data_IF_356641974652
#
_entry.id   IF_356641974652
#
_cell.length_a   1.000
_cell.length_b   1.000
_cell.length_c   1.000
_cell.angle_alpha   90.00
_cell.angle_beta   90.00
_cell.angle_gamma   90.00
#
_symmetry.space_group_name_H-M   'P 1'
#
loop_
_entity.id
_entity.type
_entity.pdbx_description
1 polymer ?
#
# COMPACT_ATOMS: atom_id res chain seq x y z
N UNK A 1 8.49 14.79 48.91
CA UNK A 1 9.43 15.30 47.72
C UNK A 1 9.07 13.66 46.72
N UNK A 2 9.00 12.55 47.51
CA UNK A 2 9.32 11.45 46.57
C UNK A 2 7.92 11.28 45.94
N UNK A 3 7.14 11.52 46.03
CA UNK A 3 5.76 10.90 45.07
C UNK A 3 5.80 12.15 44.01
N UNK A 4 5.95 13.57 43.97
CA UNK A 4 5.85 14.19 42.93
C UNK A 4 6.44 13.89 41.41
N UNK A 5 7.47 12.85 41.42
CA UNK A 5 8.58 12.36 40.08
C UNK A 5 7.23 11.31 39.35
N UNK A 6 6.70 10.21 40.50
CA UNK A 6 6.02 9.18 39.87
C UNK A 6 4.57 9.55 39.16
N UNK A 7 3.87 10.62 39.62
CA UNK A 7 3.03 11.42 39.50
C UNK A 7 3.08 11.94 38.23
N UNK A 8 3.83 12.70 37.86
CA UNK A 8 4.51 13.34 36.61
C UNK A 8 5.14 12.40 35.73
N UNK A 9 5.88 11.60 35.52
CA UNK A 9 6.24 10.81 34.64
C UNK A 9 4.77 9.50 34.15
N UNK A 10 3.69 9.00 35.24
CA UNK A 10 2.39 8.66 34.88
C UNK A 10 1.57 9.68 33.85
N UNK A 11 1.34 10.93 34.40
CA UNK A 11 1.21 12.03 33.86
C UNK A 11 0.95 12.28 32.46
N UNK A 12 2.54 11.89 31.90
CA UNK A 12 3.28 12.32 30.89
C UNK A 12 2.79 10.82 29.86
N UNK A 13 3.02 9.68 30.55
CA UNK A 13 2.71 8.31 29.96
C UNK A 13 1.15 8.58 29.52
N UNK A 14 0.63 8.81 30.27
CA UNK A 14 -1.13 9.06 29.55
C UNK A 14 -1.42 9.90 28.64
N UNK A 15 -0.47 11.29 28.96
CA UNK A 15 -0.31 11.82 27.48
C UNK A 15 0.26 11.71 26.36
N UNK A 16 1.41 10.78 26.35
CA UNK A 16 2.04 10.08 25.21
C UNK A 16 0.99 8.91 24.57
N UNK A 17 0.28 8.10 25.28
CA UNK A 17 -0.22 7.21 24.90
C UNK A 17 -1.86 7.59 24.19
N UNK A 18 -1.82 8.97 24.59
CA UNK A 18 -3.33 9.35 24.43
C UNK A 18 -2.70 10.29 22.75
N UNK A 19 -1.45 10.65 22.36
CA UNK A 19 -1.65 11.34 21.69
C UNK A 19 -1.22 10.25 20.37
N UNK A 20 -1.29 9.03 20.84
CA UNK A 20 -1.05 7.46 19.45
C UNK A 20 -2.20 7.02 20.16
N UNK A 21 -3.28 7.37 19.58
CA UNK A 21 -4.69 6.87 19.50
C UNK A 21 -4.23 5.52 18.54
N UNK A 22 -4.31 4.50 19.31
CA UNK A 22 -4.35 2.96 18.55
C UNK A 22 -5.37 3.08 17.00
N UNK A 23 -4.54 3.21 15.73
CA UNK A 23 -5.31 3.43 14.18
C UNK A 23 -5.87 2.18 14.22
N UNK A 24 -6.47 1.81 14.66
CA UNK A 24 -8.38 1.22 14.22
C UNK A 24 -8.16 1.30 13.06
N UNK A 25 -7.28 0.40 12.14
CA UNK A 25 -7.53 0.24 10.92
C UNK A 25 -8.87 -0.67 10.97
N UNK A 26 -10.25 0.19 10.58
CA UNK A 26 -11.87 -0.27 11.14
C UNK A 26 -11.32 -1.43 9.45
N UNK A 27 -11.93 -2.39 10.28
CA UNK A 27 -11.88 -3.88 8.99
C UNK A 27 -13.16 -3.32 8.02
N UNK A 28 -12.27 -3.64 7.01
CA UNK A 28 -12.66 -3.00 5.09
C UNK A 28 -13.99 -4.79 5.32
N UNK A 29 -14.77 -3.95 5.25
CA UNK A 29 -15.86 -5.20 5.14
C UNK A 29 -15.60 -6.11 3.80
N UNK A 30 -15.75 -7.68 4.33
CA UNK A 30 -15.52 -8.47 3.54
C UNK A 30 -16.42 -8.64 2.71
N UNK A 31 -17.02 -7.49 2.06
CA UNK A 31 -18.02 -7.42 0.94
C UNK A 31 -17.20 -7.67 -0.80
N UNK A 32 -18.13 -8.28 -1.62
CA UNK A 32 -17.38 -8.42 -3.03
C UNK A 32 -17.05 -6.99 -3.70
N UNK A 33 -16.19 -6.87 -3.75
CA UNK A 33 -15.44 -5.58 -4.60
C UNK A 33 -16.41 -5.20 -6.03
N UNK A 34 -16.79 -5.93 -6.50
CA UNK A 34 -17.76 -5.80 -7.63
C UNK A 34 -16.90 -6.59 -8.55
N UNK A 35 -17.15 -6.20 -10.32
CA UNK A 35 -16.17 -6.65 -11.24
C UNK A 35 -16.13 -5.36 -11.10
N UNK A 36 -14.01 -5.36 -11.57
CA UNK A 36 -13.28 -4.25 -11.78
C UNK A 36 -13.85 -3.71 -13.24
N UNK A 37 -13.77 -2.46 -13.04
CA UNK A 37 -13.69 -1.95 -14.60
C UNK A 37 -12.53 -1.37 -15.25
N UNK A 38 -12.27 -2.30 -16.21
CA UNK A 38 -10.85 -2.53 -16.96
C UNK A 38 -10.76 -1.14 -17.65
N UNK A 39 -11.51 0.00 -17.73
CA UNK A 39 -11.12 0.99 -18.43
C UNK A 39 -10.72 1.83 -17.72
N UNK A 40 -10.39 1.71 -16.26
CA UNK A 40 -9.87 2.60 -15.25
C UNK A 40 -8.27 2.06 -15.25
N UNK A 41 -8.17 0.94 -15.76
CA UNK A 41 -6.85 0.00 -15.74
C UNK A 41 -5.93 -0.14 -16.98
N UNK A 42 -6.19 1.08 -18.00
CA UNK A 42 -5.92 1.24 -19.19
C UNK A 42 -4.27 2.41 -19.03
N UNK A 43 -3.64 1.92 -19.00
CA UNK A 43 -1.82 2.34 -18.87
C UNK A 43 -1.92 2.43 -17.66
N UNK A 44 -2.33 1.50 -16.78
CA UNK A 44 -2.10 1.06 -15.41
C UNK A 44 -0.20 0.39 -15.35
N UNK A 45 0.41 0.87 -14.62
CA UNK A 45 2.21 0.11 -14.73
C UNK A 45 1.70 0.06 -13.38
N UNK A 46 2.45 -2.16 -13.16
CA UNK A 46 2.47 -2.63 -12.16
C UNK A 46 4.13 -2.69 -12.26
N UNK A 47 4.96 -2.26 -11.52
CA UNK A 47 6.20 -2.86 -11.54
C UNK A 47 6.25 -3.64 -9.83
N UNK A 48 7.08 -4.39 -10.26
CA UNK A 48 7.69 -5.53 -9.05
C UNK A 48 9.39 -5.58 -8.99
N UNK A 49 9.68 -6.39 -7.98
CA UNK A 49 11.41 -6.64 -7.59
C UNK A 49 10.69 -7.81 -6.35
N UNK A 50 11.98 -8.58 -6.32
CA UNK A 50 12.47 -8.67 -7.25
C UNK A 50 12.38 -9.87 -8.17
N UNK A 51 12.91 -9.77 -9.32
CA UNK A 51 12.53 -10.06 -10.70
C UNK A 51 12.69 -11.70 -10.87
N UNK A 52 12.50 -12.23 -9.56
CA UNK A 52 12.30 -13.86 -9.59
C UNK A 52 10.82 -14.91 -10.50
N UNK A 53 11.96 -15.77 -10.97
CA UNK A 53 10.80 -17.12 -11.73
C UNK A 53 9.52 -17.37 -11.30
N UNK A 54 9.30 -17.30 -9.82
CA UNK A 54 8.27 -17.22 -9.05
C UNK A 54 7.32 -15.63 -9.17
N UNK A 55 7.87 -14.76 -8.34
CA UNK A 55 7.02 -13.60 -8.87
C UNK A 55 6.72 -12.75 -10.23
N UNK A 56 7.62 -13.52 -11.22
CA UNK A 56 7.19 -13.38 -12.89
C UNK A 56 5.91 -14.61 -12.83
N UNK A 57 5.91 -15.33 -12.70
CA UNK A 57 4.67 -16.40 -12.83
C UNK A 57 3.76 -15.90 -11.92
N UNK A 58 3.93 -15.23 -11.15
CA UNK A 58 2.68 -14.58 -10.21
C UNK A 58 1.87 -13.25 -10.78
N UNK A 59 3.12 -12.51 -11.33
CA UNK A 59 2.81 -11.71 -12.25
C UNK A 59 2.03 -11.48 -13.66
N UNK A 60 2.13 -12.72 -14.03
CA UNK A 60 1.75 -13.25 -15.17
C UNK A 60 0.30 -14.02 -15.20
N UNK A 61 0.26 -14.79 -13.88
CA UNK A 61 -0.80 -15.02 -13.96
C UNK A 61 -2.41 -13.68 -13.12
N UNK A 62 -1.58 -13.04 -12.48
CA UNK A 62 -2.41 -11.70 -11.80
C UNK A 62 -2.89 -11.09 -13.61
N UNK A 63 -2.18 -10.45 -14.09
CA UNK A 63 -2.10 -9.44 -15.45
C UNK A 63 -3.43 -10.86 -16.34
N UNK A 64 -3.56 -11.70 -16.31
CA UNK A 64 -4.49 -12.73 -17.15
C UNK A 64 -5.87 -12.48 -16.77
N UNK A 65 -5.75 -13.07 -15.25
CA UNK A 65 -6.79 -13.34 -14.26
C UNK A 65 -7.81 -11.81 -14.30
N UNK A 66 -7.20 -10.51 -14.25
CA UNK A 66 -7.68 -9.64 -13.42
C UNK A 66 -7.43 -8.58 -14.46
N UNK A 67 -7.01 -8.36 -15.48
CA UNK A 67 -6.29 -7.02 -16.26
C UNK A 67 -6.69 -6.67 -17.51
N UNK A 68 -6.76 -8.11 -18.10
CA UNK A 68 -6.74 -8.54 -19.85
C UNK A 68 -5.41 -8.17 -20.25
N UNK A 69 -5.20 -7.37 -21.41
CA UNK A 69 -4.45 -6.61 -22.48
C UNK A 69 -4.05 -5.36 -22.10
N UNK A 70 -4.57 -4.66 -21.21
CA UNK A 70 -4.22 -3.07 -20.64
C UNK A 70 -3.51 -2.98 -20.10
N UNK A 71 -3.10 -3.85 -19.08
CA UNK A 71 -1.77 -4.20 -18.09
C UNK A 71 -0.26 -3.79 -18.41
N UNK A 72 0.31 -3.12 -17.95
CA UNK A 72 1.82 -2.78 -18.12
C UNK A 72 2.52 -3.51 -17.04
N UNK A 73 3.19 -4.36 -17.65
CA UNK A 73 4.11 -5.06 -15.84
C UNK A 73 5.76 -4.25 -16.25
N UNK A 74 6.09 -3.86 -15.50
CA UNK A 74 7.98 -3.67 -15.84
C UNK A 74 8.37 -4.53 -14.32
N UNK A 75 9.87 -5.10 -14.35
CA UNK A 75 10.76 -5.58 -13.58
C UNK A 75 11.60 -5.30 -13.22
N UNK A 76 11.93 -4.74 -11.92
CA UNK A 76 13.14 -4.07 -11.30
C UNK A 76 13.63 -4.93 -10.54
N UNK A 77 15.51 -4.53 -10.73
CA UNK A 77 16.27 -5.31 -9.93
C UNK A 77 16.18 -5.24 -8.44
N UNK A 78 16.37 -4.06 -8.50
CA UNK A 78 16.06 -3.26 -6.63
C UNK A 78 14.73 -2.30 -6.16
N UNK A 79 14.95 -2.69 -5.08
CA UNK A 79 13.62 -1.68 -4.53
C UNK A 79 13.77 -0.47 -4.72
N UNK A 80 15.21 0.20 -5.26
CA UNK A 80 15.83 1.66 -5.38
C UNK A 80 14.80 2.02 -6.26
N UNK A 81 15.34 1.41 -7.60
CA UNK A 81 14.67 0.92 -8.57
C UNK A 81 13.41 1.18 -9.34
N UNK A 82 12.74 0.55 -8.44
CA UNK A 82 10.98 0.45 -8.25
C UNK A 82 10.42 1.71 -7.58
N UNK A 83 11.47 2.37 -6.59
CA UNK A 83 10.95 3.61 -5.80
C UNK A 83 11.27 5.26 -6.75
N UNK A 84 12.42 4.86 -7.30
CA UNK A 84 12.63 5.90 -8.61
C UNK A 84 11.90 5.97 -9.59
N UNK A 85 11.07 4.72 -10.10
CA UNK A 85 10.17 4.58 -11.31
C UNK A 85 9.02 4.79 -10.09
N UNK A 86 9.02 4.83 -9.40
CA UNK A 86 7.42 5.25 -8.59
C UNK A 86 7.19 6.63 -8.15
N UNK A 87 8.05 7.17 -8.27
CA UNK A 87 8.52 8.96 -8.36
C UNK A 87 8.05 9.78 -9.52
N UNK A 88 8.63 8.91 -10.55
CA UNK A 88 8.17 9.14 -12.42
C UNK A 88 6.94 8.82 -12.53
N UNK A 89 6.24 7.62 -12.00
CA UNK A 89 5.14 7.66 -12.68
C UNK A 89 3.77 7.73 -11.69
N UNK A 90 3.86 9.02 -11.71
CA UNK A 90 2.90 9.29 -9.97
C UNK A 90 1.32 9.01 -10.02
N UNK A 91 0.60 8.76 -10.98
CA UNK A 91 -0.42 8.32 -11.27
C UNK A 91 -1.26 7.42 -12.18
N UNK A 92 -0.47 6.50 -12.04
CA UNK A 92 -1.19 5.01 -12.46
C UNK A 92 0.38 4.33 -12.33
N UNK A 93 1.16 4.45 -11.23
CA UNK A 93 2.00 3.14 -10.78
C UNK A 93 1.56 2.36 -9.42
N UNK A 94 1.80 1.26 -9.16
CA UNK A 94 1.37 0.80 -8.35
C UNK A 94 3.41 -0.20 -8.21
N UNK A 95 3.99 -0.53 -7.46
CA UNK A 95 5.11 -0.89 -6.73
C UNK A 95 5.01 -2.38 -6.08
N UNK A 96 5.41 -3.55 -6.35
CA UNK A 96 5.19 -4.67 -5.94
C UNK A 96 6.32 -5.34 -5.48
N UNK A 97 6.67 -5.40 -4.06
CA UNK A 97 7.93 -6.17 -3.55
C UNK A 97 8.04 -6.86 -2.93
N UNK A 98 8.05 -8.07 -3.35
CA UNK A 98 8.27 -9.17 -2.94
C UNK A 98 9.45 -9.94 -1.95
N UNK A 99 8.63 -10.33 -0.86
CA UNK A 99 9.44 -10.56 0.20
C UNK A 99 9.70 -12.23 0.59
N UNK A 100 8.66 -13.17 -0.06
CA UNK A 100 8.63 -14.04 -0.24
C UNK A 100 7.76 -15.00 -0.81
N UNK A 101 7.28 -16.44 -1.04
CA UNK A 101 6.61 -16.81 -1.77
C UNK A 101 4.80 -16.19 -1.65
N UNK A 102 4.55 -16.56 -0.57
CA UNK A 102 3.01 -15.59 0.74
C UNK A 102 2.91 -14.62 1.01
N UNK A 103 4.24 -13.86 0.84
CA UNK A 103 4.54 -12.13 1.13
C UNK A 103 4.95 -11.38 0.50
N UNK A 104 4.18 -10.24 0.57
CA UNK A 104 4.39 -9.18 -0.67
C UNK A 104 3.98 -7.72 -0.24
N UNK A 105 4.36 -6.62 -0.12
CA UNK A 105 3.90 -5.41 -0.05
C UNK A 105 4.00 -4.51 -1.28
N UNK A 106 3.00 -3.27 -1.00
CA UNK A 106 2.50 -2.64 -2.21
C UNK A 106 3.33 -1.32 -2.30
N UNK A 107 3.69 -0.89 -2.78
CA UNK A 107 4.06 0.97 -2.64
C UNK A 107 3.42 1.82 -3.82
N UNK A 108 2.72 2.82 -3.12
CA UNK A 108 2.14 3.71 -4.13
C UNK A 108 3.10 4.86 -3.58
N UNK A 109 3.15 6.02 -5.36
CA UNK A 109 3.87 7.04 -5.60
C UNK A 109 3.09 7.78 -4.04
N UNK A 110 4.32 8.77 -3.63
CA UNK A 110 4.12 9.34 -2.22
C UNK A 110 3.16 10.44 -2.54
N UNK A 111 2.63 10.83 -3.53
CA UNK A 111 1.62 12.11 -3.80
C UNK A 111 -0.32 11.33 -3.94
N UNK A 112 -0.35 10.31 -3.25
CA UNK A 112 -1.33 9.83 -2.32
C UNK A 112 -1.45 10.79 -1.01
N UNK A 113 -1.69 11.49 -1.20
CA UNK A 113 -2.44 12.98 -0.72
C UNK A 113 -3.66 11.75 -0.10
N UNK A 114 -3.73 11.18 0.98
CA UNK A 114 -4.63 10.77 1.63
C UNK A 114 -6.27 11.08 1.31
N UNK A 115 -6.78 10.76 -0.16
CA UNK A 115 -7.96 11.43 0.03
C UNK A 115 -9.10 11.34 1.56
N UNK A 116 -8.88 12.24 2.58
CA UNK A 116 -9.60 12.06 3.65
C UNK A 116 -11.02 12.47 3.17
N UNK A 117 -11.44 12.24 1.93
CA UNK A 117 -12.42 12.98 1.54
C UNK A 117 -13.65 12.16 0.82
N UNK A 118 -14.25 10.97 1.83
CA UNK A 118 -16.23 10.51 1.44
C UNK A 118 -16.24 9.78 2.91
N UNK A 119 -16.64 11.12 3.83
CA UNK A 119 -18.03 11.02 4.97
C UNK A 119 -18.75 11.95 4.38
N UNK A 120 -19.48 11.44 3.09
CA UNK A 120 -20.93 12.17 3.05
C UNK A 120 -21.58 11.45 3.56
N UNK A 121 -22.34 11.20 4.81
CA UNK A 121 -23.24 10.35 5.44
C UNK A 121 -24.53 11.25 5.39
N UNK A 122 -25.53 11.16 4.29
CA UNK A 122 -26.80 12.04 4.56
C UNK A 122 -27.68 10.61 5.57
#
# INVERSE_FOLDING_TARGET
>A
QEVLFPLFFLFWLILMSMMHPHRKYDEVDNINLGTLDTSVLVDFVIGFTPPTQMAREIMKKVAFDNFGDGLITEEYLSEEELQEASALKTSKFVGVVFKDAMSYQLRFPDSVVMSSIYTESR
#
